data_IF_320187225507
#
_entry.id   IF_320187225507
#
_cell.length_a   1.000
_cell.length_b   1.000
_cell.length_c   1.000
_cell.angle_alpha   90.00
_cell.angle_beta   90.00
_cell.angle_gamma   90.00
#
_symmetry.space_group_name_H-M   'P 1'
#
loop_
_entity.id
_entity.type
_entity.pdbx_description
1 polymer ?
#
# COMPACT_ATOMS: atom_id res chain seq x y z
N UNK A 1 13.53 19.66 -9.66
CA UNK A 1 13.01 18.59 -9.18
C UNK A 1 11.14 18.35 -9.11
N UNK A 2 11.11 17.00 -9.55
CA UNK A 2 9.82 16.18 -9.87
C UNK A 2 9.53 15.96 -8.33
N UNK A 3 8.26 16.61 -7.91
CA UNK A 3 7.77 15.99 -6.77
C UNK A 3 6.26 15.26 -7.29
N UNK A 4 5.14 14.75 -6.14
CA UNK A 4 4.05 14.16 -6.45
C UNK A 4 3.05 14.34 -5.45
N UNK A 5 2.30 15.22 -6.01
CA UNK A 5 0.67 15.21 -5.20
C UNK A 5 0.12 14.18 -5.12
N UNK A 6 0.24 13.15 -3.89
CA UNK A 6 -0.64 12.13 -3.98
C UNK A 6 -2.04 12.18 -2.87
N UNK A 7 -2.00 13.75 -2.66
CA UNK A 7 -3.72 13.73 -2.19
C UNK A 7 -4.46 14.33 -2.95
N UNK A 8 -3.87 15.34 -4.39
CA UNK A 8 -4.24 16.23 -5.05
C UNK A 8 -5.97 15.93 -5.34
N UNK A 9 -6.31 14.39 -6.11
CA UNK A 9 -7.52 14.22 -6.04
C UNK A 9 -8.63 14.30 -4.88
N UNK A 10 -8.51 14.48 -3.62
CA UNK A 10 -8.97 14.62 -3.08
C UNK A 10 -9.66 15.79 -2.73
N UNK A 11 -11.43 16.07 -2.02
CA UNK A 11 -11.59 17.27 -1.51
C UNK A 11 -11.58 17.23 0.27
N UNK A 12 -11.60 18.16 0.67
CA UNK A 12 -11.69 17.92 2.48
C UNK A 12 -12.44 17.50 2.99
N UNK A 13 -13.51 17.18 2.29
CA UNK A 13 -15.06 16.70 3.06
C UNK A 13 -15.36 14.83 2.26
N UNK A 14 -14.39 15.01 1.20
CA UNK A 14 -14.37 13.02 0.71
C UNK A 14 -14.26 12.63 1.76
N UNK A 15 -14.85 10.94 1.42
CA UNK A 15 -14.71 9.78 2.52
C UNK A 15 -13.07 9.12 1.82
N UNK A 16 -12.50 9.32 2.71
CA UNK A 16 -11.00 8.51 2.51
C UNK A 16 -11.42 7.18 2.77
N UNK A 17 -11.38 6.80 3.52
CA UNK A 17 -11.58 5.37 4.33
C UNK A 17 -12.62 4.72 4.96
N UNK A 18 -12.98 3.68 5.16
CA UNK A 18 -14.00 2.74 5.57
C UNK A 18 -13.75 1.54 6.17
N UNK A 19 -14.81 1.62 7.42
CA UNK A 19 -14.75 0.40 7.94
C UNK A 19 -15.38 0.29 9.15
N UNK A 20 -15.66 -1.16 10.29
CA UNK A 20 -15.93 -1.01 11.52
C UNK A 20 -15.85 -0.11 12.44
N UNK A 21 -14.66 0.67 12.61
CA UNK A 21 -15.17 1.54 13.23
C UNK A 21 -15.10 3.24 12.82
N UNK A 22 -15.93 3.37 11.58
CA UNK A 22 -16.18 4.14 11.03
C UNK A 22 -15.51 4.54 9.80
N UNK A 23 -16.23 6.18 9.16
CA UNK A 23 -15.25 6.30 7.76
C UNK A 23 -14.33 7.41 8.34
N UNK A 24 -13.13 7.74 7.71
CA UNK A 24 -12.47 9.01 7.83
C UNK A 24 -12.73 9.31 6.44
N UNK A 25 -12.79 11.15 6.66
CA UNK A 25 -12.84 12.05 5.55
C UNK A 25 -11.38 12.57 5.44
N UNK A 26 -10.83 12.97 4.42
CA UNK A 26 -9.63 13.38 4.13
C UNK A 26 -9.15 14.52 5.11
N UNK A 27 -10.22 15.58 5.63
CA UNK A 27 -10.09 16.19 6.70
C UNK A 27 -9.54 16.01 8.11
N UNK A 28 -10.29 14.74 8.22
CA UNK A 28 -9.61 14.01 9.12
C UNK A 28 -7.91 13.40 9.29
N UNK A 29 -7.85 12.71 8.22
CA UNK A 29 -6.77 12.28 7.87
C UNK A 29 -5.41 13.51 7.60
N UNK A 30 -5.38 14.81 7.26
CA UNK A 30 -4.99 15.73 7.14
C UNK A 30 -4.58 15.98 8.65
N UNK A 31 -5.61 16.27 9.58
CA UNK A 31 -5.64 16.72 10.82
C UNK A 31 -4.97 15.62 12.14
N UNK A 32 -4.90 14.55 11.59
CA UNK A 32 -4.29 13.07 11.92
C UNK A 32 -3.13 12.99 11.44
N UNK A 33 -2.95 13.02 10.24
CA UNK A 33 -1.04 13.55 9.98
C UNK A 33 -0.56 15.22 10.77
N UNK A 34 -0.83 15.65 10.82
CA UNK A 34 -0.15 16.83 12.04
C UNK A 34 0.09 16.61 13.26
N UNK A 35 -0.84 15.95 13.69
CA UNK A 35 -0.74 15.55 14.89
C UNK A 35 0.58 14.33 15.21
N UNK A 36 0.18 13.43 14.53
CA UNK A 36 1.65 12.26 14.12
C UNK A 36 2.93 13.17 13.70
N UNK A 37 2.65 13.77 13.00
CA UNK A 37 3.85 14.46 13.19
C UNK A 37 4.68 15.99 13.96
N UNK A 38 3.80 15.90 14.57
CA UNK A 38 3.96 16.90 15.91
C UNK A 38 4.89 16.37 16.89
N UNK A 39 4.73 14.16 16.58
CA UNK A 39 5.21 14.01 17.23
C UNK A 39 6.66 13.24 17.04
N UNK A 40 6.87 13.49 15.90
CA UNK A 40 7.57 12.54 15.04
C UNK A 40 9.79 13.85 15.17
N UNK A 41 10.10 13.70 14.96
CA UNK A 41 11.79 14.32 15.10
C UNK A 41 11.96 14.43 13.34
N UNK A 42 12.36 15.49 13.10
CA UNK A 42 12.67 15.77 11.62
C UNK A 42 13.64 15.23 11.08
N UNK A 43 13.58 15.11 10.20
CA UNK A 43 14.96 13.42 8.96
C UNK A 43 14.97 14.50 7.89
N UNK A 44 16.12 14.19 7.48
CA UNK A 44 16.75 14.93 5.86
C UNK A 44 16.55 14.22 4.73
N UNK A 45 15.52 13.53 4.48
CA UNK A 45 14.63 12.57 3.53
C UNK A 45 15.54 11.63 3.04
N UNK A 46 16.41 11.66 3.03
CA UNK A 46 17.94 10.65 2.66
C UNK A 46 17.67 9.72 2.91
N UNK A 47 17.69 9.09 4.25
CA UNK A 47 17.63 8.37 5.29
C UNK A 47 18.82 7.58 5.37
N UNK A 48 19.75 7.95 5.13
CA UNK A 48 21.45 7.87 5.38
C UNK A 48 21.84 8.50 6.85
N UNK A 49 21.55 8.93 7.28
CA UNK A 49 22.01 9.78 8.47
C UNK A 49 21.12 9.31 9.87
N UNK A 50 19.95 8.61 9.38
CA UNK A 50 18.95 8.05 11.03
C UNK A 50 18.49 7.23 10.29
N UNK A 51 18.13 6.45 11.51
CA UNK A 51 17.45 4.80 11.33
C UNK A 51 16.17 5.23 11.01
N UNK A 52 15.48 4.39 10.25
CA UNK A 52 14.15 4.01 9.38
C UNK A 52 12.76 4.45 11.01
N UNK A 53 11.91 4.96 10.36
CA UNK A 53 11.04 4.61 11.80
C UNK A 53 9.90 2.84 11.41
N UNK A 54 10.30 1.94 12.33
CA UNK A 54 9.30 0.83 12.14
C UNK A 54 7.94 0.81 12.45
N UNK A 55 6.77 0.34 11.35
CA UNK A 55 5.68 0.88 12.09
C UNK A 55 4.93 -0.46 11.66
N UNK A 56 4.11 -1.02 12.55
CA UNK A 56 3.48 -2.24 12.40
C UNK A 56 2.23 -1.99 12.46
N UNK A 57 1.44 -0.34 12.14
CA UNK A 57 -0.42 -0.84 12.25
C UNK A 57 -0.91 -1.38 11.40
N UNK A 58 -1.73 -2.82 11.49
CA UNK A 58 -2.73 -3.30 11.31
C UNK A 58 -4.03 -2.60 10.16
N UNK A 59 -4.48 -1.74 11.19
CA UNK A 59 -5.67 -0.71 10.76
C UNK A 59 -4.90 0.25 9.36
N UNK A 60 -5.18 0.09 7.85
CA UNK A 60 -4.76 0.63 7.17
C UNK A 60 -4.49 2.00 6.63
N UNK A 61 -5.82 2.51 7.63
CA UNK A 61 -6.12 4.20 7.92
C UNK A 61 -4.85 4.60 9.01
N UNK A 62 -4.63 3.88 9.80
CA UNK A 62 -3.34 4.55 10.89
C UNK A 62 -2.03 4.12 9.76
N UNK A 63 -1.75 2.79 9.21
CA UNK A 63 -1.10 3.18 8.76
C UNK A 63 -0.65 3.91 7.53
N UNK A 64 -1.49 4.92 6.89
CA UNK A 64 -1.95 5.85 5.56
C UNK A 64 -1.29 6.73 6.98
N UNK A 65 -1.84 7.06 8.02
CA UNK A 65 -1.83 8.59 8.87
C UNK A 65 0.03 8.04 9.25
N UNK A 66 0.79 7.50 9.21
CA UNK A 66 1.69 7.26 9.75
C UNK A 66 2.96 7.72 8.92
N UNK A 67 2.41 6.92 8.05
CA UNK A 67 2.98 7.08 6.59
C UNK A 67 3.19 8.43 6.02
N UNK A 68 2.85 9.04 5.75
CA UNK A 68 2.23 10.79 4.91
C UNK A 68 2.60 11.15 6.32
N UNK A 69 2.70 11.10 7.67
CA UNK A 69 3.06 11.99 8.15
C UNK A 69 4.64 11.99 8.46
N UNK A 70 5.47 10.75 8.33
CA UNK A 70 6.61 10.13 8.70
C UNK A 70 7.24 10.83 7.43
N UNK A 71 6.55 11.17 5.85
CA UNK A 71 7.20 11.42 5.12
C UNK A 71 7.17 13.08 5.18
N UNK A 72 5.91 13.74 5.46
CA UNK A 72 6.01 15.28 5.82
C UNK A 72 6.97 15.86 6.52
N UNK A 73 7.38 14.60 7.63
CA UNK A 73 9.17 14.87 8.44
C UNK A 73 10.14 14.39 8.07
N UNK A 74 10.28 14.14 6.44
CA UNK A 74 11.37 13.56 6.04
C UNK A 74 11.67 12.30 6.21
N UNK A 75 11.15 11.54 6.97
CA UNK A 75 11.73 10.26 7.77
C UNK A 75 11.31 9.23 7.13
N UNK A 76 11.76 8.26 6.88
CA UNK A 76 11.68 6.72 6.41
C UNK A 76 11.56 5.29 6.79
N UNK A 77 9.52 5.14 6.27
CA UNK A 77 9.35 4.19 7.38
C UNK A 77 10.20 2.81 7.22
N UNK A 78 10.40 1.65 8.04
CA UNK A 78 10.40 0.36 7.92
C UNK A 78 9.03 -0.61 8.08
N UNK A 79 8.91 -1.26 6.92
CA UNK A 79 7.96 -2.09 6.65
C UNK A 79 8.31 -3.90 7.04
N UNK A 80 8.15 -4.38 8.30
CA UNK A 80 8.19 -5.45 8.55
C UNK A 80 7.77 -6.59 7.81
N UNK A 81 8.06 -7.44 7.05
CA UNK A 81 8.18 -8.93 6.45
C UNK A 81 6.68 -9.51 6.90
N UNK A 82 6.78 -9.56 8.50
CA UNK A 82 5.79 -9.88 9.00
C UNK A 82 5.90 -9.50 10.69
N UNK A 83 4.72 -9.96 11.44
CA UNK A 83 4.37 -9.50 12.97
C UNK A 83 4.95 -10.18 13.77
N UNK A 84 6.10 -11.51 13.38
CA UNK A 84 6.26 -12.32 14.30
C UNK A 84 7.37 -11.28 15.13
N UNK A 85 7.25 -11.59 16.53
CA UNK A 85 7.72 -11.22 17.75
C UNK A 85 9.53 -11.11 17.48
N UNK A 86 9.86 -12.29 17.26
CA UNK A 86 11.20 -12.14 16.66
C UNK A 86 12.02 -11.36 15.43
N UNK A 87 10.96 -11.12 14.44
CA UNK A 87 11.11 -10.19 13.38
C UNK A 87 11.23 -8.96 14.15
N UNK A 88 10.53 -8.57 14.62
CA UNK A 88 10.10 -7.43 15.51
C UNK A 88 11.18 -6.36 16.10
N UNK A 89 11.66 -7.37 17.34
CA UNK A 89 12.95 -7.23 18.19
C UNK A 89 13.70 -7.33 17.27
N UNK A 90 14.10 -7.79 16.46
CA UNK A 90 15.74 -7.39 15.43
C UNK A 90 15.70 -6.29 14.64
N UNK A 91 14.40 -6.11 13.78
CA UNK A 91 14.27 -4.88 13.42
C UNK A 91 14.05 -3.65 13.93
N UNK A 92 13.87 -3.49 15.75
CA UNK A 92 13.33 -2.33 16.27
C UNK A 92 15.18 -1.97 17.04
N UNK A 93 15.83 -3.13 16.99
CA UNK A 93 17.62 -2.71 17.33
C UNK A 93 17.97 -1.57 16.09
N UNK A 94 17.74 -1.92 15.06
CA UNK A 94 17.96 -0.85 13.86
C UNK A 94 17.39 0.28 13.28
N UNK A 95 16.01 0.65 14.23
CA UNK A 95 15.53 1.97 14.25
C UNK A 95 15.22 2.58 14.85
N UNK A 96 14.73 4.00 14.69
CA UNK A 96 14.93 4.63 15.89
C UNK A 96 13.77 5.06 16.72
N UNK A 97 12.75 4.36 16.20
CA UNK A 97 11.68 3.87 17.31
C UNK A 97 10.26 3.05 16.65
N UNK A 98 9.21 1.88 17.36
CA UNK A 98 8.43 1.94 16.42
C UNK A 98 7.12 2.68 16.96
N UNK A 99 6.15 2.45 15.57
CA UNK A 99 4.79 2.88 15.67
C UNK A 99 4.05 1.51 15.44
N UNK A 100 2.94 2.00 16.55
CA UNK A 100 1.93 0.82 15.93
C UNK A 100 0.37 1.42 16.71
N UNK A 101 -0.65 0.72 16.06
CA UNK A 101 -1.91 1.00 16.57
C UNK A 101 -3.02 0.55 17.47
N UNK A 102 -2.03 -0.06 18.65
CA UNK A 102 -2.61 -0.71 19.76
C UNK A 102 -2.38 -2.51 19.75
N UNK A 103 -1.78 -2.58 18.44
CA UNK A 103 -1.36 -4.08 18.11
C UNK A 103 0.14 -4.70 18.25
N UNK A 104 0.77 -3.97 18.99
CA UNK A 104 2.00 -4.38 19.70
C UNK A 104 2.86 -3.44 20.09
N UNK A 105 4.32 -4.10 20.21
CA UNK A 105 5.46 -2.99 20.80
C UNK A 105 5.31 -1.88 20.46
N UNK A 106 6.07 -0.70 21.30
CA UNK A 106 6.02 0.87 20.70
C UNK A 106 4.58 1.37 21.11
N UNK A 107 5.30 2.89 20.51
CA UNK A 107 4.19 3.91 20.95
C UNK A 107 2.84 3.42 19.96
N UNK A 108 1.66 3.63 20.47
CA UNK A 108 0.63 3.49 20.10
C UNK A 108 -0.11 5.34 19.59
N UNK A 109 0.12 5.09 18.03
CA UNK A 109 -0.32 5.88 17.36
C UNK A 109 -1.78 6.89 17.74
N UNK A 110 -2.68 5.76 17.80
CA UNK A 110 -4.11 6.11 18.10
C UNK A 110 -4.54 6.52 19.44
N UNK A 111 -3.47 6.16 20.47
CA UNK A 111 -3.26 6.94 22.16
C UNK A 111 -3.28 8.35 21.47
N UNK A 112 -2.04 9.36 20.71
CA UNK A 112 -1.88 10.40 20.85
C UNK A 112 -3.07 11.38 19.76
N UNK A 113 -3.62 10.16 18.88
CA UNK A 113 -4.51 11.40 18.25
C UNK A 113 -5.72 11.49 19.22
N UNK A 114 -6.19 10.41 20.36
CA UNK A 114 -7.46 10.54 21.34
C UNK A 114 -6.88 11.64 22.27
N UNK A 115 -5.73 11.40 22.45
CA UNK A 115 -5.37 12.68 23.88
C UNK A 115 -4.95 14.16 23.00
N UNK A 116 -5.13 14.29 21.58
CA UNK A 116 -5.47 15.52 20.93
C UNK A 116 -6.33 16.35 21.37
N UNK A 117 -7.51 16.19 22.33
CA UNK A 117 -8.52 16.69 22.57
C UNK A 117 -8.18 16.94 24.19
N UNK A 118 -7.24 16.63 24.82
CA UNK A 118 -7.20 16.16 26.32
C UNK A 118 -5.78 17.30 26.87
N UNK A 119 -5.41 17.84 25.90
CA UNK A 119 -3.98 18.76 26.55
C UNK A 119 -4.79 20.69 26.62
N UNK A 120 -4.20 20.50 28.04
CA UNK A 120 -4.70 22.16 28.63
C UNK A 120 -4.23 23.56 27.51
N UNK A 121 -4.71 24.16 26.77
CA UNK A 121 -3.95 25.30 26.15
C UNK A 121 -4.04 25.16 24.28
N UNK A 122 -4.56 23.93 24.29
CA UNK A 122 -4.36 23.48 22.61
C UNK A 122 -5.58 24.02 21.73
N UNK A 123 -6.96 24.55 22.37
CA UNK A 123 -8.22 25.20 22.12
C UNK A 123 -7.85 26.14 20.83
N UNK A 124 -6.59 26.79 21.15
CA UNK A 124 -5.97 28.14 20.53
C UNK A 124 -5.20 27.46 19.12
N UNK A 125 -3.91 26.53 19.27
CA UNK A 125 -3.65 25.79 18.07
C UNK A 125 -4.56 24.84 17.85
N UNK A 126 -5.70 24.15 18.41
CA UNK A 126 -6.31 23.54 17.42
C UNK A 126 -7.54 24.46 16.33
N UNK A 127 -7.08 25.70 16.21
CA UNK A 127 -8.19 26.79 15.66
C UNK A 127 -7.26 27.37 14.48
N UNK A 128 -5.58 27.27 14.80
CA UNK A 128 -4.42 27.68 13.83
C UNK A 128 -4.15 26.06 13.23
N UNK A 129 -3.92 24.65 13.55
CA UNK A 129 -4.20 23.12 13.18
C UNK A 129 -5.32 23.23 12.39
N UNK A 130 -6.34 23.43 12.51
CA UNK A 130 -7.44 23.37 11.41
C UNK A 130 -7.65 24.37 10.24
N UNK A 131 -6.63 25.85 10.60
CA UNK A 131 -6.43 26.42 9.26
C UNK A 131 -5.36 26.04 8.47
N UNK A 132 -4.19 25.30 9.20
CA UNK A 132 -2.69 25.38 8.19
C UNK A 132 -3.10 23.78 7.75
N UNK A 133 -4.16 23.29 7.59
CA UNK A 133 -3.35 22.34 7.02
C UNK A 133 -5.07 21.95 5.99
N UNK A 134 -4.89 22.71 4.99
CA UNK A 134 -5.79 22.98 3.96
C UNK A 134 -5.55 21.82 2.95
N UNK A 135 -3.66 21.80 3.12
CA UNK A 135 -3.45 20.42 2.13
C UNK A 135 -2.07 20.25 2.49
N UNK A 136 -1.65 18.99 1.88
CA UNK A 136 -0.20 18.25 2.42
C UNK A 136 0.22 17.93 0.71
N UNK A 137 1.76 18.51 1.45
CA UNK A 137 2.62 19.24 0.61
C UNK A 137 3.36 17.57 -0.43
N UNK A 138 3.42 18.38 -1.39
CA UNK A 138 3.94 17.52 -2.53
C UNK A 138 5.12 16.55 -1.92
N UNK A 139 5.27 15.73 -2.35
CA UNK A 139 6.74 14.71 -1.55
C UNK A 139 8.01 14.36 -3.11
N UNK A 140 8.80 15.07 -2.26
CA UNK A 140 9.79 15.15 -3.89
C UNK A 140 10.52 13.38 -4.17
N UNK A 141 10.58 13.63 -5.50
CA UNK A 141 10.78 12.20 -5.88
C UNK A 141 12.27 11.42 -5.86
N UNK A 142 12.90 11.76 -5.43
CA UNK A 142 14.33 11.78 -4.79
C UNK A 142 14.18 11.25 -3.52
N UNK A 143 13.44 12.01 -2.39
CA UNK A 143 12.92 11.62 -1.42
C UNK A 143 12.80 10.09 -0.71
N UNK A 144 13.65 9.61 0.38
CA UNK A 144 13.22 7.75 0.47
C UNK A 144 12.00 8.04 1.40
N UNK A 145 10.95 7.11 1.14
CA UNK A 145 10.02 7.13 1.72
C UNK A 145 9.72 5.62 2.32
N UNK A 146 10.15 4.30 1.85
CA UNK A 146 9.69 3.58 3.25
C UNK A 146 11.16 2.38 2.33
N UNK A 147 11.27 1.73 3.54
CA UNK A 147 12.08 0.29 3.48
C UNK A 147 11.36 -0.53 3.30
N UNK A 148 11.59 -1.95 2.84
CA UNK A 148 10.29 -2.62 2.94
C UNK A 148 11.27 -3.88 3.20
N UNK A 149 10.86 -4.20 3.93
CA UNK A 149 11.78 -5.94 4.64
C UNK A 149 11.29 -7.12 4.12
N UNK A 150 11.92 -7.79 3.19
CA UNK A 150 11.71 -9.30 2.71
C UNK A 150 12.26 -10.30 3.40
N UNK A 151 11.41 -11.60 3.78
CA UNK A 151 11.59 -12.99 4.25
C UNK A 151 12.94 -13.04 3.50
N UNK A 152 14.67 -12.69 3.90
CA UNK A 152 15.43 -13.36 3.32
C UNK A 152 16.22 -15.07 3.07
N UNK A 153 16.03 -16.08 2.34
CA UNK A 153 16.48 -17.29 2.56
C UNK A 153 17.00 -17.54 3.69
N UNK A 154 18.11 -16.75 3.67
CA UNK A 154 19.22 -16.70 5.02
C UNK A 154 18.68 -16.90 6.36
N UNK A 155 17.22 -16.35 6.71
CA UNK A 155 16.56 -15.93 7.79
C UNK A 155 16.67 -14.67 8.16
N UNK A 156 17.60 -13.80 7.97
CA UNK A 156 17.68 -12.06 7.97
C UNK A 156 16.82 -11.47 7.34
N UNK A 157 16.32 -10.84 7.64
CA UNK A 157 15.25 -10.02 6.78
C UNK A 157 15.71 -9.16 5.69
N UNK A 158 15.57 -9.14 4.45
CA UNK A 158 16.45 -8.20 3.38
C UNK A 158 16.04 -7.15 3.42
N UNK A 159 16.52 -5.82 3.40
CA UNK A 159 15.93 -4.05 3.21
C UNK A 159 15.59 -4.13 1.60
N UNK A 160 14.83 -3.26 1.07
CA UNK A 160 14.49 -3.13 0.22
C UNK A 160 14.01 -1.64 0.01
N UNK A 161 15.04 -0.69 0.09
CA UNK A 161 14.45 0.91 -0.06
C UNK A 161 13.91 1.65 -1.23
N UNK A 162 13.12 2.22 -0.55
CA UNK A 162 11.82 3.19 -1.95
C UNK A 162 11.85 4.29 -1.88
N UNK A 163 12.20 5.34 -3.09
CA UNK A 163 12.19 6.70 -3.34
C UNK A 163 10.78 6.89 -3.59
N UNK A 164 10.36 8.03 -3.28
CA UNK A 164 8.92 8.44 -3.44
C UNK A 164 8.58 8.61 -5.36
N UNK A 165 9.34 8.56 -5.62
CA UNK A 165 9.76 8.10 -7.56
C UNK A 165 9.70 6.67 -7.48
N UNK A 166 9.71 5.56 -7.00
CA UNK A 166 9.87 4.12 -7.24
C UNK A 166 8.14 3.73 -6.59
N UNK A 167 7.90 4.12 -5.28
CA UNK A 167 6.76 3.93 -5.04
C UNK A 167 5.25 4.74 -5.29
N UNK A 168 5.34 6.34 -5.45
CA UNK A 168 4.30 7.24 -5.47
C UNK A 168 4.24 6.55 -7.06
N UNK A 169 5.25 7.31 -7.93
CA UNK A 169 5.05 7.04 -9.31
C UNK A 169 4.91 5.72 -10.01
N UNK A 170 4.96 4.69 -9.23
CA UNK A 170 4.28 3.30 -9.57
C UNK A 170 2.67 3.85 -8.84
N UNK A 171 2.39 4.26 -8.10
CA UNK A 171 1.24 4.11 -7.67
C UNK A 171 0.34 5.12 -8.90
N UNK A 172 1.22 5.97 -9.64
CA UNK A 172 0.61 7.04 -10.18
C UNK A 172 0.46 5.98 -11.61
N UNK A 173 1.53 5.24 -12.20
CA UNK A 173 1.31 4.27 -13.33
C UNK A 173 0.23 3.24 -13.33
N UNK A 174 0.24 2.84 -12.37
CA UNK A 174 -1.02 1.93 -11.80
C UNK A 174 -2.41 2.49 -11.85
N UNK A 175 -2.43 4.19 -11.39
CA UNK A 175 -3.90 4.41 -11.46
C UNK A 175 -4.08 4.81 -12.95
N UNK A 176 -2.88 5.48 -14.02
CA UNK A 176 -3.37 5.88 -15.56
C UNK A 176 -3.16 4.02 -16.09
N UNK A 177 -3.13 3.04 -15.88
CA UNK A 177 -3.51 1.74 -16.71
C UNK A 177 -4.56 1.21 -15.99
N UNK A 178 -4.86 1.16 -15.00
CA UNK A 178 -6.00 0.31 -14.46
C UNK A 178 -7.21 1.67 -14.53
N UNK A 179 -6.98 3.11 -13.96
CA UNK A 179 -8.29 3.74 -14.36
C UNK A 179 -9.37 3.91 -12.95
N UNK A 180 -8.55 3.83 -11.86
CA UNK A 180 -9.61 3.84 -10.58
C UNK A 180 -9.66 5.34 -10.22
N UNK A 181 -11.28 5.66 -10.37
CA UNK A 181 -11.46 7.30 -9.99
C UNK A 181 -12.31 7.19 -8.59
N UNK A 182 -12.61 8.11 -8.21
CA UNK A 182 -13.22 8.66 -6.43
C UNK A 182 -14.31 7.94 -6.44
N UNK A 183 -14.75 7.22 -6.93
CA UNK A 183 -15.84 5.92 -6.75
C UNK A 183 -15.48 4.66 -6.66
N UNK A 184 -14.43 4.37 -6.85
CA UNK A 184 -13.59 3.12 -6.34
C UNK A 184 -13.58 2.98 -4.72
N UNK A 185 -13.70 1.80 -4.60
CA UNK A 185 -13.35 1.32 -3.41
C UNK A 185 -12.77 0.30 -2.88
N UNK A 186 -11.51 0.03 -2.73
CA UNK A 186 -10.64 -0.89 -2.29
C UNK A 186 -10.93 -1.64 -1.28
N UNK A 187 -11.29 -2.77 -1.28
CA UNK A 187 -10.96 -4.10 -0.45
C UNK A 187 -9.31 -5.33 -0.70
N UNK A 188 -8.87 -5.17 0.61
CA UNK A 188 -7.71 -5.92 0.39
C UNK A 188 -7.99 -7.20 1.18
N UNK A 189 -7.17 -7.92 0.99
CA UNK A 189 -6.98 -9.54 1.89
C UNK A 189 -5.61 -9.75 2.00
N UNK A 190 -4.73 -8.91 1.78
CA UNK A 190 -3.32 -8.98 1.85
C UNK A 190 -3.18 -7.45 2.85
N UNK A 191 -2.09 -7.81 3.63
CA UNK A 191 -1.40 -6.74 4.83
C UNK A 191 -0.69 -5.16 3.37
N UNK A 192 -0.86 -4.34 4.00
CA UNK A 192 -0.28 -3.11 3.21
C UNK A 192 1.73 -2.95 4.11
N UNK A 193 1.80 -3.86 4.53
CA UNK A 193 3.02 -3.85 4.91
C UNK A 193 4.11 -4.93 3.65
N UNK A 194 3.61 -5.36 3.28
CA UNK A 194 4.52 -5.63 1.20
C UNK A 194 4.10 -4.74 0.32
N UNK A 195 5.21 -5.18 -0.31
CA UNK A 195 5.55 -3.87 -1.92
C UNK A 195 3.68 -3.78 -3.09
N UNK A 196 3.24 -5.23 -2.83
CA UNK A 196 2.12 -5.45 -3.70
C UNK A 196 0.94 -5.00 -2.73
N UNK A 197 0.73 -4.96 -1.31
CA UNK A 197 -0.18 -4.21 -0.57
C UNK A 197 -0.39 -2.73 -0.89
N UNK A 198 0.94 -2.40 -0.29
CA UNK A 198 0.98 -1.11 0.14
C UNK A 198 0.41 -0.16 -1.80
N UNK A 199 1.19 -0.75 -2.47
CA UNK A 199 0.78 0.20 -3.76
C UNK A 199 -0.59 -0.20 -3.86
N UNK A 200 -1.19 -1.56 -4.21
CA UNK A 200 -2.87 -1.43 -4.09
C UNK A 200 -3.90 -1.61 -3.31
N UNK A 201 -3.45 -1.02 -1.93
CA UNK A 201 -4.32 -1.30 -0.86
C UNK A 201 -4.08 0.33 -0.46
N UNK A 202 -3.38 1.31 -0.84
CA UNK A 202 -3.15 2.54 -0.64
C UNK A 202 -2.60 3.32 -1.33
N UNK A 203 -1.51 3.15 -2.14
CA UNK A 203 -0.82 4.15 -3.10
C UNK A 203 -2.11 4.55 -4.32
N UNK A 204 -2.30 3.36 -5.14
CA UNK A 204 -3.25 2.94 -5.65
C UNK A 204 -4.40 3.60 -5.28
N UNK A 205 -5.22 3.42 -4.60
CA UNK A 205 -6.72 4.39 -4.17
C UNK A 205 -6.10 5.57 -3.90
N UNK A 206 -5.23 6.32 -3.35
CA UNK A 206 -4.78 8.00 -2.85
C UNK A 206 -4.63 8.47 -4.26
N UNK A 207 -3.54 7.97 -5.53
CA UNK A 207 -3.55 8.50 -6.55
C UNK A 207 -4.68 8.56 -7.19
N UNK A 208 -5.52 8.07 -7.11
CA UNK A 208 -7.04 7.87 -7.97
C UNK A 208 -8.11 8.97 -7.37
N UNK A 209 -7.59 9.41 -5.59
CA UNK A 209 -9.13 9.98 -4.97
C UNK A 209 -10.02 9.11 -4.78
N UNK A 210 -9.53 7.72 -4.76
CA UNK A 210 -10.42 6.33 -4.29
C UNK A 210 -10.77 6.22 -2.82
N UNK A 211 -11.90 5.16 -2.56
CA UNK A 211 -12.17 4.90 -0.94
C UNK A 211 -10.99 3.65 -0.56
N UNK A 212 -10.86 3.55 0.20
CA UNK A 212 -9.90 1.88 0.71
C UNK A 212 -10.85 1.58 2.01
N UNK A 213 -10.89 0.09 2.40
CA UNK A 213 -11.63 -0.75 3.36
C UNK A 213 -9.88 -0.50 4.35
N UNK A 214 -10.56 -0.42 6.22
CA UNK A 214 -9.34 -0.16 6.72
C UNK A 214 -9.39 -1.84 7.40
N UNK A 215 -10.04 -2.76 7.03
CA UNK A 215 -9.47 -3.99 7.53
C UNK A 215 -8.68 -4.79 6.49
N UNK A 216 -8.42 -5.69 6.89
CA UNK A 216 -7.91 -6.60 5.77
C UNK A 216 -8.83 -8.42 6.52
N UNK A 217 -9.68 -8.13 6.21
CA UNK A 217 -10.44 -9.72 6.02
C UNK A 217 -9.74 -10.82 5.49
N UNK A 218 -9.82 -12.01 6.30
CA UNK A 218 -9.38 -13.27 5.44
C UNK A 218 -10.12 -14.56 4.93
N UNK A 219 -11.47 -14.59 6.02
CA UNK A 219 -12.77 -15.83 5.80
C UNK A 219 -13.32 -14.87 4.51
N UNK A 220 -13.76 -15.81 3.86
CA UNK A 220 -14.31 -15.56 2.65
C UNK A 220 -16.24 -14.60 3.04
N UNK A 221 -16.66 -15.14 4.37
CA UNK A 221 -17.68 -14.43 4.57
C UNK A 221 -17.63 -13.26 4.94
N UNK A 222 -16.65 -13.01 5.65
CA UNK A 222 -16.14 -11.77 5.82
C UNK A 222 -16.13 -10.94 4.82
N UNK A 223 -15.26 -11.75 3.67
CA UNK A 223 -14.85 -10.77 2.11
C UNK A 223 -16.11 -10.04 1.71
N UNK A 224 -16.88 -10.91 1.64
CA UNK A 224 -18.80 -10.47 1.09
C UNK A 224 -19.30 -9.40 2.07
N UNK A 225 -18.87 -9.70 3.22
CA UNK A 225 -19.90 -8.76 3.66
C UNK A 225 -18.87 -7.32 3.52
N UNK A 226 -18.41 -7.33 3.87
CA UNK A 226 -17.30 -6.31 3.39
C UNK A 226 -17.44 -5.46 2.18
N UNK A 227 -17.52 -6.14 1.30
CA UNK A 227 -17.31 -5.67 -0.12
C UNK A 227 -18.89 -5.48 -0.62
N UNK A 228 -20.00 -6.10 0.24
CA UNK A 228 -21.74 -5.40 0.00
C UNK A 228 -21.77 -4.09 1.15
N UNK A 229 -21.39 -3.89 2.43
CA UNK A 229 -21.28 -3.27 2.92
C UNK A 229 -20.73 -1.50 2.68
N UNK A 230 -19.75 -1.91 2.41
CA UNK A 230 -18.59 -0.56 1.71
C UNK A 230 -18.57 -0.31 0.19
N UNK A 231 -19.50 -1.50 -0.23
CA UNK A 231 -19.79 -1.43 -1.68
C UNK A 231 -18.31 -0.74 -2.29
N UNK A 232 -17.65 -1.99 -1.88
CA UNK A 232 -15.96 -2.19 -2.52
C UNK A 232 -16.14 -2.77 -4.03
N UNK A 233 -15.83 -2.10 -4.84
CA UNK A 233 -15.95 -2.78 -6.50
C UNK A 233 -14.40 -3.21 -7.26
N UNK A 234 -13.34 -3.01 -6.11
CA UNK A 234 -12.08 -4.03 -6.21
C UNK A 234 -11.44 -4.47 -5.00
N UNK A 235 -11.10 -5.78 -5.52
CA UNK A 235 -10.42 -6.17 -4.19
C UNK A 235 -9.37 -6.76 -4.52
N UNK A 236 -8.01 -6.57 -3.32
CA UNK A 236 -6.85 -7.02 -3.87
C UNK A 236 -6.57 -8.06 -2.75
N UNK A 237 -5.86 -9.44 -3.78
CA UNK A 237 -6.14 -10.43 -3.06
C UNK A 237 -4.63 -11.09 -3.71
N UNK A 238 -4.29 -12.36 -2.98
CA UNK A 238 -3.43 -13.64 -3.65
C UNK A 238 -4.42 -14.78 -4.16
N UNK A 239 -3.15 -15.64 -5.08
CA UNK A 239 -3.52 -16.86 -5.17
C UNK A 239 -4.23 -17.66 -4.49
N UNK A 240 -3.78 -18.07 -3.18
CA UNK A 240 -4.27 -19.09 -2.17
C UNK A 240 -5.66 -18.35 -1.77
N UNK A 241 -6.19 -16.79 -1.55
CA UNK A 241 -7.22 -16.40 -1.10
C UNK A 241 -8.25 -16.57 -2.32
N UNK A 242 -7.78 -16.31 -3.29
CA UNK A 242 -8.33 -16.76 -4.50
C UNK A 242 -9.12 -17.70 -5.23
N UNK A 243 -8.35 -18.95 -4.63
CA UNK A 243 -8.92 -20.35 -4.79
C UNK A 243 -9.50 -20.58 -3.96
N UNK A 244 -9.94 -20.37 -2.42
CA UNK A 244 -11.02 -20.41 -1.38
C UNK A 244 -11.85 -20.19 -2.14
N UNK A 245 -12.24 -18.63 -2.32
CA UNK A 245 -13.07 -17.54 -2.58
C UNK A 245 -14.01 -18.43 -3.54
N UNK A 246 -12.82 -18.56 -4.89
CA UNK A 246 -13.62 -19.53 -6.23
C UNK A 246 -14.19 -20.76 -5.76
N UNK A 247 -13.76 -21.34 -4.80
CA UNK A 247 -14.19 -22.51 -4.04
C UNK A 247 -15.35 -22.67 -3.35
N UNK A 248 -15.59 -21.54 -2.84
CA UNK A 248 -16.38 -20.99 -1.57
C UNK A 248 -18.06 -21.46 -1.89
N UNK A 249 -18.87 -21.06 -1.11
CA UNK A 249 -20.13 -21.21 -1.04
C UNK A 249 -20.91 -19.97 -1.05
N UNK A 250 -20.11 -18.52 -1.18
CA UNK A 250 -20.58 -17.33 -1.57
C UNK A 250 -21.49 -17.14 -2.11
N UNK A 251 -22.65 -16.80 -2.40
CA UNK A 251 -23.59 -16.27 -3.29
C UNK A 251 -23.26 -15.32 -4.18
N UNK A 252 -22.58 -14.55 -3.73
CA UNK A 252 -22.03 -13.20 -4.78
C UNK A 252 -20.93 -12.38 -4.15
N UNK A 253 -20.21 -11.86 -5.33
CA UNK A 253 -19.56 -10.58 -4.67
C UNK A 253 -19.70 -9.40 -5.87
N UNK A 254 -21.65 -9.02 -5.39
CA UNK A 254 -22.36 -8.25 -6.48
C UNK A 254 -21.53 -6.54 -6.82
N UNK A 255 -20.55 -6.30 -5.68
CA UNK A 255 -20.09 -5.16 -6.09
C UNK A 255 -19.25 -4.86 -6.28
N UNK A 256 -17.97 -6.05 -6.60
CA UNK A 256 -17.05 -6.21 -6.70
C UNK A 256 -16.82 -6.83 -8.49
N UNK A 257 -16.14 -6.08 -9.39
CA UNK A 257 -15.95 -5.96 -10.50
C UNK A 257 -14.35 -6.08 -10.89
N UNK A 258 -13.77 -6.32 -10.23
CA UNK A 258 -11.97 -6.00 -10.53
C UNK A 258 -11.39 -6.86 -9.19
N UNK A 259 -10.23 -7.73 -9.35
CA UNK A 259 -9.61 -8.46 -8.25
C UNK A 259 -8.25 -8.69 -9.43
N UNK A 260 -7.12 -8.12 -8.39
CA UNK A 260 -6.40 -7.42 -8.46
C UNK A 260 -5.88 -9.06 -7.93
N UNK A 261 -4.34 -9.58 -8.71
CA UNK A 261 -3.54 -10.76 -7.80
C UNK A 261 -2.45 -10.70 -8.19
N UNK A 262 -1.55 -11.27 -7.25
CA UNK A 262 0.08 -11.09 -7.41
C UNK A 262 0.92 -11.90 -6.05
N UNK A 263 2.43 -11.89 -6.13
CA UNK A 263 2.70 -12.60 -5.42
C UNK A 263 2.98 -13.84 -5.66
N UNK A 264 2.05 -14.88 -6.32
CA UNK A 264 2.02 -15.79 -7.38
C UNK A 264 1.88 -16.01 -8.41
N UNK A 265 1.84 -17.20 -9.56
CA UNK A 265 0.95 -17.35 -10.25
C UNK A 265 -0.42 -17.95 -9.78
N UNK A 266 -1.59 -17.26 -10.60
CA UNK A 266 -2.65 -17.35 -10.47
C UNK A 266 -3.39 -18.89 -11.30
N UNK A 267 -3.82 -20.33 -11.02
CA UNK A 267 -4.08 -20.97 -11.78
C UNK A 267 -5.01 -20.08 -12.38
N UNK A 268 -5.65 -20.26 -14.17
CA UNK A 268 -6.20 -20.16 -14.98
C UNK A 268 -7.67 -20.61 -14.36
N UNK A 269 -7.32 -21.90 -14.48
CA UNK A 269 -8.94 -22.35 -13.95
C UNK A 269 -9.58 -21.27 -12.75
N UNK A 270 -8.65 -21.28 -11.72
CA UNK A 270 -9.23 -20.45 -10.74
C UNK A 270 -10.18 -19.20 -10.98
N UNK A 271 -9.27 -17.94 -12.08
CA UNK A 271 -9.45 -16.88 -12.74
C UNK A 271 -10.61 -17.47 -13.66
N UNK A 272 -10.82 -18.16 -14.38
CA UNK A 272 -12.13 -18.41 -14.90
C UNK A 272 -13.26 -18.58 -14.03
N UNK A 273 -13.23 -19.64 -12.90
CA UNK A 273 -14.42 -19.94 -12.25
C UNK A 273 -14.79 -18.76 -11.33
N UNK A 274 -13.33 -17.86 -10.86
CA UNK A 274 -13.83 -16.36 -10.71
C UNK A 274 -14.86 -15.35 -11.42
N UNK A 275 -14.50 -15.29 -12.42
CA UNK A 275 -15.05 -14.51 -13.28
C UNK A 275 -16.40 -15.52 -13.93
N UNK A 276 -16.72 -16.51 -14.17
CA UNK A 276 -17.71 -16.96 -14.55
C UNK A 276 -19.32 -17.14 -13.47
N UNK A 277 -18.61 -17.15 -11.69
CA UNK A 277 -19.13 -16.93 -11.03
C UNK A 277 -20.25 -15.87 -10.32
N UNK A 278 -18.62 -14.88 -10.28
CA UNK A 278 -18.91 -13.70 -10.06
C UNK A 278 -19.04 -12.34 -10.77
N UNK A 279 -18.43 -12.67 -12.37
CA UNK A 279 -18.61 -11.52 -13.17
C UNK A 279 -17.53 -10.52 -13.08
N UNK A 280 -16.45 -10.93 -12.24
CA UNK A 280 -15.35 -9.98 -11.97
C UNK A 280 -14.54 -10.56 -13.03
N UNK A 281 -13.19 -9.19 -13.03
CA UNK A 281 -12.42 -9.23 -14.60
C UNK A 281 -10.96 -9.28 -13.31
N UNK A 282 -10.63 -10.50 -13.66
CA UNK A 282 -9.25 -11.07 -12.83
C UNK A 282 -7.83 -9.84 -13.30
N UNK A 283 -7.33 -9.45 -13.10
CA UNK A 283 -5.88 -9.02 -13.30
C UNK A 283 -4.81 -9.42 -12.43
N UNK A 284 -3.93 -9.89 -13.15
CA UNK A 284 -2.64 -10.29 -12.46
C UNK A 284 -1.45 -9.82 -12.08
N UNK A 285 -0.51 -9.30 -11.78
CA UNK A 285 0.61 -8.61 -11.47
C UNK A 285 1.69 -9.25 -11.33
N UNK A 286 2.69 -8.88 -12.79
CA UNK A 286 4.11 -9.88 -12.35
C UNK A 286 4.81 -8.41 -11.57
N UNK A 287 5.71 -8.61 -10.95
CA UNK A 287 6.73 -8.09 -9.69
C UNK A 287 7.11 -8.54 -8.75
N UNK A 288 8.25 -7.66 -8.56
CA UNK A 288 8.82 -7.77 -6.97
C UNK A 288 9.35 -6.85 -6.02
N UNK A 289 9.39 -7.16 -4.92
CA UNK A 289 9.35 -5.74 -3.85
C UNK A 289 10.72 -4.91 -4.32
N UNK A 290 11.89 -5.76 -5.18
CA UNK A 290 12.94 -4.62 -6.05
C UNK A 290 12.47 -3.78 -7.26
N UNK A 291 11.74 -4.76 -7.99
CA UNK A 291 11.34 -4.18 -9.30
C UNK A 291 9.92 -3.11 -9.30
N UNK A 292 9.30 -3.26 -8.45
CA UNK A 292 8.46 -2.94 -8.57
C UNK A 292 6.98 -3.49 -9.87
N UNK A 293 5.69 -3.24 -9.74
CA UNK A 293 5.28 -4.07 -10.80
C UNK A 293 5.88 -3.76 -12.24
N UNK A 294 5.95 -4.71 -13.29
CA UNK A 294 6.77 -4.82 -14.59
C UNK A 294 5.41 -4.92 -15.39
N UNK A 295 4.69 -5.84 -15.22
CA UNK A 295 3.80 -6.54 -16.20
C UNK A 295 2.12 -6.63 -15.52
N UNK A 296 1.32 -6.93 -16.23
CA UNK A 296 -0.02 -7.26 -15.64
C UNK A 296 -0.39 -7.78 -17.04
N UNK A 297 -1.77 -9.04 -16.88
CA UNK A 297 -2.66 -9.66 -18.21
C UNK A 297 -3.96 -9.57 -17.21
N UNK A 298 -4.99 -9.90 -18.48
CA UNK A 298 -6.42 -10.27 -17.65
C UNK A 298 -6.79 -11.80 -18.00
N UNK A 299 -6.59 -12.12 -16.69
CA UNK A 299 -6.40 -14.07 -17.09
C UNK A 299 -7.80 -14.26 -17.54
N UNK A 300 -8.73 -13.62 -18.45
CA UNK A 300 -10.22 -13.91 -18.90
C UNK A 300 -9.99 -13.78 -20.56
N UNK A 301 -9.18 -12.32 -20.64
CA UNK A 301 -8.89 -11.68 -22.22
C UNK A 301 -7.57 -12.44 -22.50
N UNK A 302 -6.59 -11.71 -21.95
CA UNK A 302 -5.11 -11.90 -22.78
C UNK A 302 -4.57 -13.62 -22.85
N UNK A 303 -5.00 -14.57 -22.23
CA UNK A 303 -4.34 -15.99 -22.14
C UNK A 303 -2.79 -15.73 -21.26
N UNK A 304 -1.96 -16.38 -21.79
CA UNK A 304 -0.77 -16.31 -21.40
C UNK A 304 -0.11 -14.80 -21.32
N UNK A 305 -0.70 -14.35 -22.14
CA UNK A 305 0.57 -13.29 -22.35
C UNK A 305 0.56 -12.05 -21.72
N UNK A 306 1.38 -11.44 -21.04
CA UNK A 306 1.59 -10.39 -20.16
C UNK A 306 1.79 -8.93 -20.79
N UNK A 307 1.39 -7.99 -20.53
CA UNK A 307 1.55 -6.87 -21.24
C UNK A 307 2.17 -5.89 -20.33
N UNK A 308 3.14 -5.24 -20.90
CA UNK A 308 4.41 -4.18 -19.90
C UNK A 308 3.28 -3.25 -19.81
N UNK A 309 4.15 -2.78 -18.32
CA UNK A 309 3.51 -1.38 -18.14
C UNK A 309 4.38 -0.11 -18.73
N UNK A 310 3.72 1.22 -18.62
CA UNK A 310 4.02 2.39 -19.55
C UNK A 310 5.81 2.49 -19.11
N UNK A 311 6.64 2.67 -20.07
CA UNK A 311 7.62 3.14 -19.73
C UNK A 311 8.78 1.80 -19.10
N UNK A 312 7.98 0.30 -18.85
CA UNK A 312 8.96 -0.55 -18.65
C UNK A 312 9.68 -1.62 -19.97
N UNK A 313 10.79 -1.31 -20.02
CA UNK A 313 11.10 -2.56 -21.54
C UNK A 313 11.58 -3.70 -20.73
N UNK A 314 10.89 -4.95 -21.19
CA UNK A 314 11.03 -6.73 -20.73
C UNK A 314 12.28 -7.00 -22.28
N UNK A 315 13.50 -7.52 -21.68
CA UNK A 315 14.18 -7.81 -23.33
C UNK A 315 14.56 -9.49 -22.29
N UNK A 316 15.55 -10.42 -23.28
CA UNK A 316 15.86 -11.89 -22.76
C UNK A 316 17.18 -11.71 -23.12
N UNK A 317 18.02 -11.54 -22.28
CA UNK A 317 19.72 -11.93 -22.51
C UNK A 317 19.72 -13.26 -23.44
N UNK A 318 21.75 -13.13 -23.63
CA UNK A 318 21.78 -14.55 -24.17
C UNK A 318 21.80 -15.69 -23.28
N UNK A 319 21.57 -15.54 -22.29
CA UNK A 319 21.68 -16.89 -20.78
C UNK A 319 20.15 -16.71 -20.91
N UNK A 320 18.96 -16.74 -21.67
CA UNK A 320 17.43 -16.98 -21.81
C UNK A 320 17.22 -15.82 -20.12
N UNK A 321 17.91 -14.92 -20.08
CA UNK A 321 17.50 -14.20 -18.44
C UNK A 321 17.12 -13.04 -18.87
N UNK A 322 15.49 -13.22 -17.83
CA UNK A 322 14.74 -11.80 -18.08
C UNK A 322 15.43 -10.02 -17.70
N UNK A 323 15.54 -9.79 -18.74
CA UNK A 323 16.02 -8.07 -18.28
C UNK A 323 15.19 -7.54 -18.14
N UNK A 324 15.09 -6.56 -17.54
CA UNK A 324 14.17 -5.30 -17.01
C UNK A 324 15.00 -4.18 -16.91
N UNK A 325 14.38 -2.88 -17.60
CA UNK A 325 14.37 -1.70 -17.89
C UNK A 325 13.53 -0.79 -17.34
N UNK A 326 13.16 0.06 -16.10
CA UNK A 326 12.07 0.27 -15.79
C UNK A 326 12.68 2.06 -14.60
N UNK A 327 11.83 2.64 -15.31
CA UNK A 327 12.05 4.44 -14.56
C UNK A 327 11.73 3.92 -13.32
N UNK A 328 11.50 3.15 -12.66
CA UNK A 328 11.23 2.16 -10.83
C UNK A 328 12.22 1.77 -10.55
N UNK A 329 12.97 1.65 -11.11
CA UNK A 329 14.66 0.58 -10.39
C UNK A 329 15.70 1.49 -10.78
N UNK A 330 16.38 1.12 -9.55
CA UNK A 330 17.44 1.92 -9.19
C UNK A 330 18.99 1.63 -10.46
N UNK A 331 19.22 2.58 -11.34
CA UNK A 331 19.57 2.55 -12.12
C UNK A 331 21.40 1.23 -12.15
N UNK A 332 21.49 1.34 -10.97
CA UNK A 332 22.36 0.22 -10.96
C UNK A 332 21.96 -1.63 -10.47
N UNK A 333 20.43 -1.83 -10.38
CA UNK A 333 20.09 -2.80 -10.40
C UNK A 333 19.49 -3.43 -12.11
N UNK A 334 20.29 -4.23 -12.48
CA UNK A 334 20.40 -4.97 -14.06
C UNK A 334 20.61 -6.46 -13.06
N UNK A 335 19.35 -6.40 -12.53
CA UNK A 335 18.94 -8.05 -12.03
C UNK A 335 18.79 -8.89 -12.47
N UNK A 336 19.16 -10.32 -13.08
CA UNK A 336 18.64 -11.11 -13.73
C UNK A 336 17.38 -11.41 -13.01
N UNK A 337 16.18 -11.65 -13.45
CA UNK A 337 15.05 -11.97 -12.86
C UNK A 337 15.01 -13.43 -13.24
N UNK A 338 15.29 -14.45 -12.56
CA UNK A 338 14.69 -16.22 -12.95
C UNK A 338 13.29 -16.11 -12.94
N UNK A 339 13.59 -16.02 -14.41
CA UNK A 339 11.11 -16.33 -14.32
C UNK A 339 11.22 -17.51 -13.42
N UNK A 340 9.84 -17.89 -12.36
CA UNK A 340 9.78 -19.00 -12.09
C UNK A 340 8.69 -19.62 -13.37
N UNK A 341 9.29 -21.07 -13.46
CA UNK A 341 8.35 -22.33 -13.99
C UNK A 341 7.21 -21.85 -14.14
#
# INVERSE_FOLDING_TARGET
MSSFDLLGAYQPHDTLAVGETGTRSMRQLLADIATIAAQLPEGDGTGLDQPDLLVTCQDRYYLCAVLLAAWQRGRVVALPPNAREQTLAELSTRCSGVLNDGSGPGQNVVTWLQERGSVPGLSLAKLEIEREIETYAPIPAEQRVVTIYTSGSTGTPNACPKTAAQLIGEGFTLQKTFQLTPDSCVLATVPAHHIYGILFSLILPLAAGARFVRETPLLTPVIEDNARRYRANVLVSVPPHLRVLAESQLASLASVSRVFSSGAPLPDATAHTLHRRFGVSVIEVLGSTETGGFAYRRAEADGSRFRAFAGVHIGVDADQQLQLRSPLLDRDLVQPLSCPD
#
